data_IF_623672054814
#
_entry.id   IF_623672054814
#
_cell.length_a   1.000
_cell.length_b   1.000
_cell.length_c   1.000
_cell.angle_alpha   90.00
_cell.angle_beta   90.00
_cell.angle_gamma   90.00
#
_symmetry.space_group_name_H-M   'P 1'
#
loop_
_entity.id
_entity.type
_entity.pdbx_description
1 polymer ?
#
# COMPACT_ATOMS: atom_id res chain seq x y z
N UNK A 1 -4.72 -14.26 -4.59
CA UNK A 1 -3.86 -13.36 -4.41
C UNK A 1 -2.92 -13.51 -4.61
N UNK A 2 -1.90 -14.35 -3.86
CA UNK A 2 -0.74 -14.87 -4.42
C UNK A 2 -0.48 -14.63 -5.98
N UNK A 3 -1.06 -15.79 -6.57
CA UNK A 3 -1.14 -15.13 -8.27
C UNK A 3 -1.03 -14.14 -8.85
N UNK A 4 -2.34 -13.14 -8.33
CA UNK A 4 -2.39 -11.79 -8.64
C UNK A 4 -0.77 -10.93 -8.45
N UNK A 5 -0.32 -10.78 -6.96
CA UNK A 5 1.07 -10.06 -6.19
C UNK A 5 2.23 -10.81 -7.01
N UNK A 6 2.11 -12.36 -7.88
CA UNK A 6 3.55 -12.61 -8.59
C UNK A 6 3.66 -11.56 -9.81
N UNK A 7 2.20 -11.92 -10.59
CA UNK A 7 2.32 -10.87 -12.10
C UNK A 7 2.22 -9.67 -11.58
N UNK A 8 2.16 -8.82 -10.62
CA UNK A 8 1.84 -7.28 -10.17
C UNK A 8 3.48 -7.46 -9.86
N UNK A 9 4.28 -8.24 -8.95
CA UNK A 9 5.79 -8.48 -9.17
C UNK A 9 7.01 -8.38 -10.02
N UNK A 10 6.20 -9.20 -10.91
CA UNK A 10 6.66 -8.84 -12.30
C UNK A 10 6.96 -7.73 -13.41
N UNK A 11 5.77 -7.12 -13.24
CA UNK A 11 5.44 -6.02 -13.92
C UNK A 11 5.74 -4.53 -12.90
N UNK A 12 5.86 -4.61 -11.74
CA UNK A 12 6.04 -3.07 -10.85
C UNK A 12 4.04 -2.71 -10.53
N UNK A 13 4.36 -1.66 -9.77
CA UNK A 13 3.15 -1.05 -9.51
C UNK A 13 3.29 0.24 -10.35
N UNK A 14 2.13 0.77 -10.92
CA UNK A 14 2.03 2.04 -11.83
C UNK A 14 2.04 2.91 -10.47
N UNK A 15 2.04 4.31 -11.04
CA UNK A 15 2.05 5.83 -10.35
C UNK A 15 0.80 6.22 -10.43
N UNK A 16 0.53 8.04 -10.24
CA UNK A 16 -0.32 8.64 -10.28
C UNK A 16 -0.68 9.07 -11.63
N UNK A 17 1.04 9.36 -12.52
CA UNK A 17 1.38 9.97 -13.82
C UNK A 17 1.43 8.99 -14.45
N UNK A 18 1.25 7.72 -14.29
CA UNK A 18 0.89 6.72 -15.36
C UNK A 18 1.78 6.37 -16.61
N UNK A 19 3.24 7.46 -16.20
CA UNK A 19 4.20 7.04 -16.60
C UNK A 19 5.19 6.03 -15.97
N UNK A 20 6.48 5.54 -16.96
CA UNK A 20 7.38 4.85 -16.61
C UNK A 20 7.98 5.78 -14.88
N UNK A 21 8.18 4.68 -13.71
CA UNK A 21 8.90 5.17 -12.42
C UNK A 21 10.45 4.30 -12.32
N UNK A 22 11.06 3.98 -13.31
CA UNK A 22 11.92 2.83 -13.47
C UNK A 22 13.06 4.09 -13.34
N UNK A 23 13.07 5.21 -13.60
CA UNK A 23 14.15 6.13 -13.08
C UNK A 23 14.18 6.31 -11.23
N UNK A 24 12.79 6.28 -11.12
CA UNK A 24 12.59 6.91 -9.42
C UNK A 24 12.07 6.12 -8.53
N UNK A 25 12.69 5.17 -8.63
CA UNK A 25 12.28 3.76 -7.79
C UNK A 25 13.33 3.40 -6.30
N UNK A 26 12.40 4.02 -5.01
CA UNK A 26 12.61 3.80 -4.01
C UNK A 26 12.06 2.43 -3.32
N UNK A 27 13.34 1.61 -2.20
CA UNK A 27 12.96 0.41 -1.69
C UNK A 27 11.84 0.22 -0.97
N UNK A 28 11.27 -0.67 -0.87
CA UNK A 28 9.64 -1.06 -0.10
C UNK A 28 9.77 -0.75 1.00
N UNK A 29 11.00 -1.35 2.04
CA UNK A 29 11.50 -0.77 3.07
C UNK A 29 12.85 0.49 2.93
N UNK A 30 12.03 1.20 3.91
CA UNK A 30 11.52 1.88 4.69
C UNK A 30 9.94 2.53 4.55
N UNK A 31 9.85 2.97 3.37
CA UNK A 31 8.80 3.63 3.04
C UNK A 31 7.27 3.35 3.01
N UNK A 32 7.32 2.04 1.92
CA UNK A 32 5.70 1.85 2.18
C UNK A 32 5.18 0.96 3.20
N UNK A 33 6.64 0.64 3.62
CA UNK A 33 5.95 -0.64 5.36
C UNK A 33 5.39 0.55 6.07
N UNK A 34 6.04 1.66 6.12
CA UNK A 34 5.39 2.59 7.50
C UNK A 34 4.17 3.56 7.06
N UNK A 35 4.46 3.18 5.74
CA UNK A 35 2.70 4.13 5.04
C UNK A 35 2.02 3.12 5.25
N UNK A 36 1.90 1.87 5.05
CA UNK A 36 0.86 0.45 5.07
C UNK A 36 0.91 0.61 6.80
N UNK A 37 1.62 0.49 7.75
CA UNK A 37 1.31 0.54 8.78
C UNK A 37 0.26 2.08 9.56
N UNK A 38 0.59 3.29 8.97
CA UNK A 38 -0.20 4.28 9.14
C UNK A 38 -1.20 4.00 8.51
N UNK A 39 -2.06 3.24 7.51
CA UNK A 39 -2.78 3.09 6.59
C UNK A 39 -3.53 2.57 7.92
N UNK A 40 -3.10 0.96 8.19
CA UNK A 40 -3.60 0.20 8.97
C UNK A 40 -3.87 0.90 10.70
N UNK A 41 -3.30 1.38 11.13
CA UNK A 41 -3.84 2.01 12.76
C UNK A 41 -4.93 2.82 11.96
N UNK A 42 -4.70 3.69 11.00
CA UNK A 42 -6.04 4.80 10.62
C UNK A 42 -7.34 3.86 10.40
N UNK A 43 -7.44 2.49 9.84
CA UNK A 43 -8.18 1.77 9.40
C UNK A 43 -9.23 0.97 10.88
N UNK A 44 -8.38 0.36 11.86
CA UNK A 44 -8.23 0.28 12.94
C UNK A 44 -9.10 1.16 13.81
N UNK A 45 -8.94 1.88 14.07
CA UNK A 45 -9.31 3.38 14.77
C UNK A 45 -10.58 3.12 14.20
N UNK A 46 -10.80 3.56 12.39
CA UNK A 46 -12.01 3.75 12.04
C UNK A 46 -12.97 2.51 12.73
N UNK A 47 -12.75 1.24 12.12
CA UNK A 47 -13.71 0.34 12.76
C UNK A 47 -13.49 0.42 14.23
N UNK A 48 -13.05 0.43 15.39
CA UNK A 48 -13.34 0.54 16.55
C UNK A 48 -14.05 1.73 16.83
N UNK A 49 -14.46 3.10 16.20
CA UNK A 49 -14.92 3.98 16.30
C UNK A 49 -16.52 3.49 15.57
N UNK A 50 -16.49 3.01 14.30
CA UNK A 50 -17.86 2.50 14.29
C UNK A 50 -18.56 1.61 15.29
N UNK A 51 -17.67 0.36 15.84
CA UNK A 51 -17.96 -0.85 16.74
C UNK A 51 -18.35 0.17 17.79
N UNK A 52 -17.73 1.27 18.63
CA UNK A 52 -18.37 2.23 19.51
C UNK A 52 -19.64 2.92 19.77
N UNK A 53 -20.53 3.01 18.38
CA UNK A 53 -21.42 4.09 18.32
C UNK A 53 -22.87 3.20 17.51
N UNK A 54 -22.24 1.58 17.63
CA UNK A 54 -23.56 0.29 18.08
C UNK A 54 -23.55 0.15 18.85
#
# INVERSE_FOLDING_TARGET
TLVHLTFLHESGSNNPLGISSACDKIPFHPYFSLKDLLGFTHYVYFLTAVVMIY
#
